data_IF_309784348127
#
_entry.id   IF_309784348127
#
_cell.length_a   1.000
_cell.length_b   1.000
_cell.length_c   1.000
_cell.angle_alpha   90.00
_cell.angle_beta   90.00
_cell.angle_gamma   90.00
#
_symmetry.space_group_name_H-M   'P 1'
#
loop_
_entity.id
_entity.type
_entity.pdbx_description
1 polymer ?
#
# COMPACT_ATOMS: atom_id res chain seq x y z
N UNK A 1 14.96 26.17 87.31
CA UNK A 1 14.75 24.83 86.45
C UNK A 1 14.09 25.71 84.83
N UNK A 2 14.54 26.53 84.08
CA UNK A 2 15.48 25.62 83.02
C UNK A 2 14.24 25.58 81.64
N UNK A 3 14.59 26.96 80.95
CA UNK A 3 14.37 26.88 79.32
C UNK A 3 12.57 26.00 78.62
N UNK A 4 12.41 26.24 78.02
CA UNK A 4 12.97 26.96 76.58
C UNK A 4 11.61 27.23 75.55
N UNK A 5 12.27 28.51 74.83
CA UNK A 5 11.43 28.63 73.39
C UNK A 5 11.19 27.82 72.63
N UNK A 6 9.84 27.84 71.47
CA UNK A 6 10.03 27.41 70.29
C UNK A 6 9.05 28.70 69.39
N UNK A 7 9.58 28.98 68.33
CA UNK A 7 8.95 29.35 67.36
C UNK A 7 8.46 28.30 66.12
N UNK A 8 6.79 28.82 65.94
CA UNK A 8 6.62 27.58 64.54
C UNK A 8 6.70 28.93 63.29
N UNK A 9 7.52 28.54 62.37
CA UNK A 9 7.55 28.97 61.23
C UNK A 9 6.55 28.51 60.33
N UNK A 10 5.89 29.08 59.58
CA UNK A 10 4.84 28.79 58.96
C UNK A 10 4.98 28.93 57.10
N UNK A 11 5.46 28.07 56.63
CA UNK A 11 6.29 27.54 55.14
C UNK A 11 5.47 27.17 54.31
N UNK A 12 5.06 28.40 53.66
CA UNK A 12 4.34 28.14 52.42
C UNK A 12 5.06 27.71 50.74
N UNK A 13 4.73 26.26 50.95
CA UNK A 13 4.98 25.60 49.26
C UNK A 13 4.50 26.19 48.21
N UNK A 14 4.99 27.18 47.53
CA UNK A 14 4.02 27.41 45.86
C UNK A 14 5.00 26.28 45.24
N UNK A 15 3.83 25.28 44.38
CA UNK A 15 4.32 24.25 43.77
C UNK A 15 3.97 25.29 42.04
N UNK A 16 5.32 25.40 41.66
CA UNK A 16 4.81 25.72 40.35
C UNK A 16 4.59 24.38 39.24
N UNK A 17 3.51 24.32 38.55
CA UNK A 17 3.58 23.66 37.88
C UNK A 17 3.42 24.18 36.78
N UNK A 18 5.25 23.45 36.15
CA UNK A 18 5.23 23.34 34.65
C UNK A 18 4.67 22.48 33.86
N UNK A 19 3.65 22.45 33.39
CA UNK A 19 3.57 21.70 32.36
C UNK A 19 4.20 21.74 30.82
N UNK A 20 5.01 20.79 30.94
CA UNK A 20 5.48 20.25 29.63
C UNK A 20 4.52 20.06 28.62
N UNK A 21 4.44 20.88 27.76
CA UNK A 21 3.73 20.75 26.36
C UNK A 21 5.13 19.63 25.91
N UNK A 22 4.80 18.42 25.58
CA UNK A 22 5.38 17.77 24.48
C UNK A 22 5.02 18.20 23.31
N UNK A 23 5.89 18.05 22.39
CA UNK A 23 5.37 18.47 21.05
C UNK A 23 4.46 16.75 20.56
N UNK A 24 3.25 17.41 20.24
CA UNK A 24 2.85 15.98 19.74
C UNK A 24 3.34 15.66 18.30
N UNK A 25 3.81 14.45 18.35
CA UNK A 25 4.45 14.06 17.19
C UNK A 25 3.53 13.96 16.49
N UNK A 26 3.20 14.60 15.19
CA UNK A 26 2.11 14.30 14.04
C UNK A 26 2.75 13.00 13.27
N UNK A 27 2.34 12.31 13.20
CA UNK A 27 2.60 10.79 12.39
C UNK A 27 1.85 12.22 11.01
N UNK A 28 3.52 11.41 10.00
CA UNK A 28 3.32 11.89 8.81
C UNK A 28 2.52 10.35 8.13
N UNK A 29 1.29 10.79 7.84
CA UNK A 29 0.64 9.51 7.06
C UNK A 29 1.47 9.77 5.91
N UNK A 30 1.61 8.59 5.51
CA UNK A 30 1.47 8.29 4.08
C UNK A 30 0.71 8.55 2.98
N UNK A 31 0.85 10.06 2.47
CA UNK A 31 -0.13 9.96 1.18
C UNK A 31 -0.85 8.84 0.26
N UNK A 32 -1.98 8.93 0.50
CA UNK A 32 -3.47 7.77 0.06
C UNK A 32 -2.81 7.73 -1.41
N UNK A 33 -3.25 6.48 -1.95
CA UNK A 33 -3.40 6.44 -3.46
C UNK A 33 -4.64 6.46 -3.62
N UNK A 34 -4.56 7.40 -4.99
CA UNK A 34 -6.17 7.95 -5.45
C UNK A 34 -6.28 7.51 -6.81
N UNK A 35 -5.76 7.36 -7.91
CA UNK A 35 -5.30 6.26 -8.53
C UNK A 35 -4.46 5.77 -9.27
N UNK A 36 -4.75 4.99 -10.70
CA UNK A 36 -3.16 4.89 -11.04
C UNK A 36 -3.55 3.25 -12.32
N UNK A 37 -2.58 2.95 -13.12
CA UNK A 37 -2.48 2.39 -14.15
C UNK A 37 -0.96 1.53 -13.91
N UNK A 38 -0.94 0.37 -14.69
CA UNK A 38 0.31 -0.25 -14.68
C UNK A 38 0.44 -0.93 -16.43
N UNK A 39 1.60 -0.83 -17.01
CA UNK A 39 1.57 -1.93 -17.92
C UNK A 39 2.37 -2.84 -18.16
N UNK A 40 2.52 -3.74 -18.78
CA UNK A 40 3.17 -4.91 -18.82
C UNK A 40 3.02 -5.52 -20.51
N UNK A 41 4.01 -5.92 -21.31
CA UNK A 41 3.85 -5.80 -22.46
C UNK A 41 4.34 -7.32 -22.61
N UNK A 42 4.86 -8.16 -21.67
CA UNK A 42 5.32 -9.53 -21.66
C UNK A 42 6.86 -9.56 -22.04
N UNK A 43 6.71 -9.03 -23.36
CA UNK A 43 7.86 -9.27 -24.12
C UNK A 43 7.54 -8.84 -25.91
N UNK A 44 8.09 -7.61 -26.24
CA UNK A 44 7.40 -7.49 -27.42
C UNK A 44 7.47 -8.79 -28.46
N UNK A 45 8.78 -9.30 -28.39
CA UNK A 45 9.01 -10.63 -29.71
C UNK A 45 7.65 -11.64 -29.72
N UNK A 46 7.13 -11.86 -27.94
CA UNK A 46 6.41 -12.62 -28.02
C UNK A 46 4.91 -12.19 -28.65
N UNK A 47 4.73 -11.17 -28.26
CA UNK A 47 3.21 -10.29 -28.83
C UNK A 47 3.51 -10.43 -30.62
N UNK A 48 4.64 -9.89 -30.92
CA UNK A 48 4.91 -9.89 -32.25
C UNK A 48 4.65 -11.74 -32.72
N UNK A 49 5.02 -12.66 -32.15
CA UNK A 49 4.63 -14.29 -32.60
C UNK A 49 3.32 -14.47 -32.38
N UNK A 50 2.82 -14.22 -31.30
CA UNK A 50 1.30 -14.47 -31.34
C UNK A 50 0.31 -14.35 -32.03
N UNK A 51 0.64 -12.78 -32.90
CA UNK A 51 0.04 -11.84 -33.79
C UNK A 51 0.34 -12.35 -35.30
N UNK A 52 1.27 -13.37 -35.53
CA UNK A 52 1.92 -13.49 -36.47
C UNK A 52 0.64 -14.30 -37.17
N UNK A 53 0.49 -15.03 -38.78
CA UNK A 53 -0.21 -15.91 -39.19
C UNK A 53 -0.23 -17.13 -38.79
N UNK A 54 1.06 -17.84 -38.92
CA UNK A 54 0.95 -19.27 -38.17
C UNK A 54 0.68 -19.27 -37.04
N UNK A 55 1.14 -18.59 -35.53
CA UNK A 55 0.94 -19.00 -34.84
C UNK A 55 -1.23 -18.79 -34.86
N UNK A 56 -1.62 -18.06 -36.11
CA UNK A 56 -3.04 -17.60 -35.47
C UNK A 56 -3.74 -17.43 -34.57
N UNK A 57 -2.67 -16.50 -33.96
CA UNK A 57 -3.22 -16.14 -32.43
C UNK A 57 -4.04 -15.35 -32.02
N UNK A 58 -4.76 -15.18 -30.78
CA UNK A 58 -5.88 -13.95 -30.74
C UNK A 58 -5.06 -13.63 -29.02
N UNK A 59 -5.58 -12.51 -28.85
CA UNK A 59 -5.20 -11.84 -27.75
C UNK A 59 -6.72 -11.19 -26.93
N UNK A 60 -6.94 -11.37 -25.74
CA UNK A 60 -7.95 -11.13 -25.55
C UNK A 60 -8.26 -10.32 -23.93
N UNK A 61 -8.04 -9.20 -23.79
CA UNK A 61 -8.40 -8.16 -22.05
C UNK A 61 -9.54 -8.79 -21.68
N UNK A 62 -9.80 -8.23 -20.54
CA UNK A 62 -11.29 -8.35 -19.66
C UNK A 62 -11.10 -8.31 -18.58
N UNK A 63 -11.99 -7.91 -17.69
CA UNK A 63 -12.28 -7.06 -16.20
C UNK A 63 -11.42 -6.11 -16.03
N UNK A 64 -11.46 -5.17 -16.86
CA UNK A 64 -11.04 -4.12 -16.48
C UNK A 64 -9.67 -3.83 -17.39
N UNK A 65 -8.99 -5.10 -17.75
CA UNK A 65 -7.75 -4.64 -18.85
C UNK A 65 -8.29 -4.47 -20.33
N UNK A 66 -6.92 -3.79 -20.40
CA UNK A 66 -7.29 -2.96 -22.04
C UNK A 66 -5.75 -3.63 -22.64
N UNK A 67 -5.92 -4.00 -23.87
CA UNK A 67 -4.81 -4.04 -25.06
C UNK A 67 -4.50 -2.55 -25.44
N UNK A 68 -3.30 -2.13 -25.43
CA UNK A 68 -2.30 -1.26 -25.95
C UNK A 68 -1.85 -1.46 -27.57
N UNK A 69 -2.72 -0.87 -28.66
CA UNK A 69 -2.09 -0.84 -29.93
C UNK A 69 -1.14 -0.50 -30.31
N UNK A 70 -0.43 -0.39 -31.33
CA UNK A 70 0.23 0.43 -32.49
C UNK A 70 0.59 -0.48 -33.49
N UNK A 71 0.09 0.34 -34.74
CA UNK A 71 -0.21 0.16 -35.92
C UNK A 71 -0.99 -1.41 -36.22
N UNK A 72 -1.96 -1.68 -35.44
CA UNK A 72 -3.25 -2.47 -35.53
C UNK A 72 -2.54 -3.67 -35.05
N UNK A 73 -1.39 -3.55 -34.17
CA UNK A 73 -0.64 -4.64 -33.76
C UNK A 73 -1.18 -4.61 -31.77
N UNK A 74 -1.38 -5.50 -31.05
CA UNK A 74 -1.14 -5.54 -29.63
C UNK A 74 0.15 -5.39 -29.59
N UNK A 75 0.95 -4.29 -28.82
CA UNK A 75 2.08 -3.81 -28.09
C UNK A 75 2.17 -3.97 -26.63
N UNK A 76 1.16 -3.88 -25.63
CA UNK A 76 1.30 -3.65 -24.21
C UNK A 76 -0.18 -4.31 -23.54
N UNK A 77 -0.34 -4.52 -22.71
CA UNK A 77 -1.67 -4.31 -21.65
C UNK A 77 -1.63 -3.26 -20.76
N UNK A 78 -2.91 -2.39 -20.69
CA UNK A 78 -2.95 -1.65 -19.46
C UNK A 78 -4.03 -2.44 -18.41
N UNK A 79 -3.53 -1.89 -16.92
CA UNK A 79 -4.31 -2.44 -16.26
C UNK A 79 -4.66 -1.36 -15.20
N UNK A 80 -6.07 -1.25 -14.46
CA UNK A 80 -6.26 -0.04 -13.79
C UNK A 80 -5.75 -0.75 -12.28
N UNK A 81 -5.29 -0.10 -11.42
CA UNK A 81 -4.95 -0.25 -10.08
C UNK A 81 -5.91 -0.21 -9.37
N UNK A 82 -5.95 -1.32 -8.34
CA UNK A 82 -7.02 -1.89 -7.36
C UNK A 82 -6.59 -0.50 -6.31
N UNK A 83 -6.90 0.63 -5.86
CA UNK A 83 -6.58 1.44 -5.24
C UNK A 83 -6.97 0.75 -3.71
N UNK A 84 -7.99 0.26 -3.17
CA UNK A 84 -8.43 -0.51 -2.69
C UNK A 84 -8.05 -1.52 -1.48
N UNK A 85 -7.22 -2.43 -2.45
CA UNK A 85 -6.58 -3.11 -2.13
C UNK A 85 -4.31 -3.07 -2.37
N UNK A 86 -4.17 -2.02 -2.79
CA UNK A 86 -3.15 -1.43 -2.96
C UNK A 86 -2.82 -0.52 -1.71
N UNK A 87 -1.45 -1.05 -1.22
CA UNK A 87 -0.70 -0.19 0.20
C UNK A 87 0.66 -0.27 0.16
N UNK A 88 1.46 1.42 -0.08
CA UNK A 88 2.62 1.53 -0.03
C UNK A 88 3.23 2.25 1.30
N UNK A 89 4.57 1.38 2.05
CA UNK A 89 4.49 2.55 2.63
C UNK A 89 5.54 3.55 2.55
N UNK A 90 6.09 4.23 3.69
CA UNK A 90 6.62 5.75 3.30
C UNK A 90 8.25 5.67 2.47
N UNK A 91 9.05 4.55 2.50
CA UNK A 91 9.65 4.12 1.23
C UNK A 91 9.40 3.56 0.33
N UNK A 92 7.84 3.97 -0.06
CA UNK A 92 7.24 3.22 -1.79
C UNK A 92 7.69 1.58 -1.80
N UNK A 93 7.93 0.74 -0.45
CA UNK A 93 7.46 -0.49 -0.65
C UNK A 93 6.38 -1.07 0.00
N UNK A 94 6.00 -1.65 -0.72
CA UNK A 94 4.48 -3.08 -0.74
C UNK A 94 3.80 -3.47 -1.86
N UNK A 95 2.52 -3.65 -1.92
CA UNK A 95 1.65 -3.62 -3.15
C UNK A 95 1.04 -3.37 -3.77
N UNK A 96 0.82 -3.21 -5.14
CA UNK A 96 -0.32 -2.85 -5.89
C UNK A 96 -1.02 -3.73 -6.69
N UNK A 97 -2.42 -3.53 -6.26
CA UNK A 97 -3.17 -5.06 -6.58
C UNK A 97 -3.61 -4.51 -8.08
N UNK A 98 -3.24 -5.10 -8.89
CA UNK A 98 -4.61 -4.43 -10.48
C UNK A 98 -5.32 -5.26 -10.70
N UNK A 99 -6.71 -4.44 -11.29
CA UNK A 99 -7.53 -5.35 -12.13
C UNK A 99 -7.17 -5.80 -13.52
N UNK A 100 -8.17 -6.81 -13.53
CA UNK A 100 -7.93 -6.87 -15.66
C UNK A 100 -7.35 -8.71 -15.10
N UNK A 101 -7.84 -8.92 -16.26
CA UNK A 101 -7.43 -10.79 -16.54
C UNK A 101 -6.85 -10.29 -18.44
N UNK A 102 -5.83 -11.35 -18.76
CA UNK A 102 -6.11 -11.05 -20.12
C UNK A 102 -5.94 -12.73 -20.77
N UNK A 103 -6.53 -13.65 -21.53
CA UNK A 103 -6.24 -14.64 -22.31
C UNK A 103 -5.93 -14.44 -23.89
N UNK A 104 -4.41 -15.29 -24.02
CA UNK A 104 -3.88 -15.32 -25.15
C UNK A 104 -3.91 -16.81 -25.61
N UNK A 105 -4.46 -17.40 -27.02
CA UNK A 105 -4.64 -18.72 -27.50
C UNK A 105 -3.91 -18.27 -28.82
N UNK A 106 -3.02 -19.60 -29.32
CA UNK A 106 -2.27 -19.84 -30.11
C UNK A 106 -2.32 -20.88 -30.67
N UNK A 107 -1.86 -21.27 -31.54
CA UNK A 107 -1.58 -22.95 -32.28
C UNK A 107 -2.86 -23.35 -31.80
N UNK A 108 -3.97 -22.81 -32.61
CA UNK A 108 -5.26 -23.67 -32.70
C UNK A 108 -6.06 -24.29 -31.42
N UNK A 109 -5.30 -24.05 -30.39
CA UNK A 109 -5.42 -24.06 -29.01
C UNK A 109 -4.56 -24.82 -27.82
N UNK A 110 -3.48 -25.37 -28.90
CA UNK A 110 -2.13 -25.75 -28.36
C UNK A 110 -1.29 -24.41 -27.61
N UNK A 111 -1.44 -23.60 -27.42
CA UNK A 111 -1.25 -22.49 -26.46
C UNK A 111 -2.38 -22.17 -26.03
N UNK A 112 -3.17 -21.85 -24.70
CA UNK A 112 -4.16 -21.10 -23.88
C UNK A 112 -3.41 -20.69 -22.82
N UNK A 113 -3.47 -19.59 -22.58
CA UNK A 113 -2.57 -18.55 -20.96
C UNK A 113 -3.41 -17.78 -20.98
N UNK A 114 -4.01 -18.00 -19.94
CA UNK A 114 -5.06 -17.26 -19.06
C UNK A 114 -4.45 -16.73 -17.67
N UNK A 115 -4.25 -15.26 -17.59
CA UNK A 115 -3.61 -14.54 -16.49
C UNK A 115 -4.63 -13.67 -15.65
N UNK A 116 -4.63 -13.89 -14.56
CA UNK A 116 -5.55 -12.60 -13.69
C UNK A 116 -4.58 -12.54 -12.56
N UNK A 117 -5.18 -11.34 -11.53
CA UNK A 117 -5.23 -10.74 -10.55
C UNK A 117 -3.34 -10.79 -9.99
N UNK A 118 -3.21 -9.90 -10.80
CA UNK A 118 -1.93 -8.82 -11.51
C UNK A 118 -1.42 -8.11 -10.29
N UNK A 119 -0.35 -8.65 -9.50
CA UNK A 119 0.16 -7.77 -7.98
C UNK A 119 1.35 -7.23 -8.41
N UNK A 120 1.92 -5.76 -8.68
CA UNK A 120 3.45 -5.71 -8.31
C UNK A 120 3.72 -5.08 -7.21
N UNK A 121 4.88 -6.00 -6.29
CA UNK A 121 5.20 -6.11 -5.79
C UNK A 121 6.63 -5.47 -5.43
N UNK A 122 7.06 -4.57 -4.62
CA UNK A 122 8.17 -3.60 -4.12
C UNK A 122 9.02 -3.83 -3.15
N UNK A 123 10.01 -4.48 -2.95
CA UNK A 123 10.83 -4.80 -1.67
C UNK A 123 12.42 -4.17 -2.17
N UNK A 124 12.40 -2.75 -1.34
CA UNK A 124 13.55 -1.92 -1.53
C UNK A 124 13.98 -2.02 -3.10
N UNK A 125 14.97 -2.32 -3.56
CA UNK A 125 15.53 -2.12 -4.88
C UNK A 125 14.82 -3.25 -5.79
N UNK A 126 14.54 -4.47 -5.18
CA UNK A 126 13.69 -5.64 -5.91
C UNK A 126 12.21 -5.33 -6.34
N UNK A 127 11.50 -5.80 -7.40
CA UNK A 127 10.05 -5.86 -7.24
C UNK A 127 10.07 -7.25 -8.39
N UNK A 128 8.62 -7.59 -8.81
CA UNK A 128 8.39 -8.26 -9.31
C UNK A 128 6.80 -8.30 -9.56
N UNK A 129 6.39 -8.64 -11.00
CA UNK A 129 5.16 -9.14 -10.99
C UNK A 129 5.01 -10.38 -10.75
N UNK A 130 3.82 -10.45 -10.01
CA UNK A 130 3.17 -11.94 -10.20
C UNK A 130 1.58 -11.46 -10.53
N UNK A 131 1.03 -12.94 -10.63
CA UNK A 131 -0.32 -13.09 -11.30
C UNK A 131 -0.85 -14.71 -10.82
N UNK A 132 -2.19 -14.80 -11.02
CA UNK A 132 -2.76 -16.09 -10.93
C UNK A 132 -2.48 -16.58 -12.47
N UNK A 133 -2.41 -17.71 -13.06
CA UNK A 133 -2.24 -18.23 -14.31
C UNK A 133 -2.68 -19.37 -14.45
N UNK A 134 -3.73 -19.97 -15.30
CA UNK A 134 -3.87 -21.25 -16.46
C UNK A 134 -3.50 -21.55 -17.18
N UNK A 135 -2.16 -22.46 -17.86
CA UNK A 135 -1.85 -22.72 -18.99
C UNK A 135 -2.46 -23.93 -19.39
N UNK A 136 -3.31 -23.96 -20.69
CA UNK A 136 -3.72 -25.29 -21.22
C UNK A 136 -3.10 -25.44 -22.36
N UNK A 137 -2.80 -26.96 -22.84
CA UNK A 137 -2.56 -27.20 -24.43
C UNK A 137 -0.92 -27.78 -24.19
N UNK A 138 -0.36 -27.91 -25.15
CA UNK A 138 0.96 -28.41 -25.36
C UNK A 138 2.13 -27.55 -25.73
N UNK A 139 3.39 -27.69 -24.91
CA UNK A 139 4.47 -27.21 -25.41
C UNK A 139 4.62 -28.23 -26.39
N UNK A 140 6.13 -28.17 -27.26
CA UNK A 140 6.74 -28.42 -28.70
C UNK A 140 7.21 -29.57 -28.28
N UNK A 141 6.86 -31.16 -28.62
CA UNK A 141 6.75 -32.49 -28.03
C UNK A 141 6.44 -32.87 -26.74
N UNK A 142 5.64 -32.13 -26.40
CA UNK A 142 4.90 -32.78 -24.69
C UNK A 142 3.22 -33.19 -25.17
N UNK A 143 2.76 -33.58 -24.40
CA UNK A 143 1.16 -34.07 -24.59
C UNK A 143 0.45 -32.97 -24.12
N UNK A 144 -0.88 -32.78 -24.61
CA UNK A 144 -1.54 -31.85 -23.65
C UNK A 144 -1.76 -31.87 -22.09
N UNK A 145 -0.84 -30.48 -21.17
CA UNK A 145 -1.68 -30.54 -19.73
C UNK A 145 -2.35 -29.07 -19.34
N UNK A 146 -2.49 -29.16 -18.25
CA UNK A 146 -3.44 -28.18 -17.54
C UNK A 146 -2.16 -28.00 -16.26
N UNK A 147 -1.80 -26.39 -16.50
CA UNK A 147 -1.14 -26.01 -15.47
C UNK A 147 -1.47 -24.78 -14.69
N UNK A 148 -1.52 -24.77 -13.52
CA UNK A 148 -2.24 -23.55 -12.53
C UNK A 148 -1.53 -23.52 -11.69
N UNK A 149 -1.29 -21.61 -11.43
CA UNK A 149 -0.59 -21.10 -10.02
C UNK A 149 -1.19 -20.06 -10.00
N UNK A 150 -1.40 -19.64 -8.17
CA UNK A 150 -1.86 -18.53 -7.53
C UNK A 150 -1.23 -17.73 -6.75
N UNK A 151 -0.35 -16.50 -7.16
CA UNK A 151 -0.27 -15.55 -6.45
C UNK A 151 1.48 -16.07 -7.31
N UNK A 152 1.52 -16.95 -8.55
CA UNK A 152 3.17 -16.66 -8.99
C UNK A 152 4.20 -15.68 -9.05
N UNK A 153 5.22 -15.26 -8.73
CA UNK A 153 6.14 -14.13 -9.24
C UNK A 153 6.29 -14.70 -10.80
N UNK A 154 6.18 -13.70 -12.00
CA UNK A 154 6.52 -14.43 -13.10
C UNK A 154 7.38 -13.43 -13.91
N UNK A 155 7.77 -12.26 -13.72
CA UNK A 155 8.64 -11.67 -13.70
C UNK A 155 9.57 -10.77 -12.72
N UNK A 156 10.79 -10.51 -12.83
CA UNK A 156 11.40 -9.81 -11.77
C UNK A 156 11.97 -8.46 -12.56
N UNK A 157 12.54 -7.85 -11.44
CA UNK A 157 13.08 -6.38 -12.60
C UNK A 157 13.56 -5.28 -10.89
N UNK A 158 14.70 -4.28 -11.12
CA UNK A 158 15.34 -3.54 -10.15
C UNK A 158 14.26 -2.11 -10.61
N UNK A 159 14.41 -2.02 -9.07
CA UNK A 159 13.53 -0.83 -8.48
C UNK A 159 14.56 0.19 -8.35
N UNK A 160 14.82 0.98 -9.50
CA UNK A 160 15.95 2.49 -9.20
C UNK A 160 15.38 3.55 -8.99
N UNK A 161 14.16 3.19 -9.51
CA UNK A 161 12.98 5.19 -9.08
C UNK A 161 12.58 4.68 -7.87
N UNK A 162 12.32 5.42 -6.29
CA UNK A 162 11.05 5.08 -5.34
C UNK A 162 9.59 5.37 -5.87
N UNK A 163 8.97 4.60 -5.74
CA UNK A 163 7.49 4.84 -5.37
C UNK A 163 6.83 5.54 -4.29
N UNK A 164 7.84 6.45 -3.57
CA UNK A 164 7.68 6.97 -2.35
C UNK A 164 6.22 7.68 -2.51
N UNK A 165 5.31 7.72 -1.68
CA UNK A 165 4.01 8.40 -1.97
C UNK A 165 4.13 10.26 -1.87
N UNK A 166 3.71 10.85 -2.53
CA UNK A 166 3.74 12.25 -2.31
C UNK A 166 2.46 12.86 -2.31
N UNK A 167 1.90 13.67 -1.79
CA UNK A 167 0.98 13.99 -1.33
C UNK A 167 0.70 14.72 -2.29
N UNK A 168 -0.55 14.84 -3.25
CA UNK A 168 -0.87 15.49 -4.79
C UNK A 168 0.14 15.43 -5.79
N UNK A 169 1.21 14.39 -5.38
CA UNK A 169 2.02 13.64 -6.75
C UNK A 169 1.78 12.58 -7.52
N UNK A 170 2.11 12.80 -8.52
CA UNK A 170 2.12 12.00 -9.92
C UNK A 170 3.50 10.89 -9.95
N UNK A 171 3.66 9.59 -9.86
CA UNK A 171 4.59 8.91 -9.95
C UNK A 171 4.53 7.74 -11.50
N UNK A 172 4.96 7.93 -12.28
CA UNK A 172 5.63 7.48 -13.65
C UNK A 172 6.63 6.45 -13.59
N UNK A 173 7.07 5.43 -13.77
CA UNK A 173 7.84 4.36 -13.77
C UNK A 173 8.16 3.62 -14.61
N UNK A 174 9.09 3.22 -15.50
CA UNK A 174 9.26 2.29 -16.35
C UNK A 174 10.44 1.43 -16.24
N UNK A 175 10.05 0.20 -15.49
CA UNK A 175 11.15 -0.97 -14.60
C UNK A 175 11.50 -1.87 -16.33
N UNK A 176 12.88 -1.52 -16.47
CA UNK A 176 13.70 -2.25 -17.17
C UNK A 176 15.40 -2.70 -16.67
N UNK A 177 16.33 -3.47 -17.22
CA UNK A 177 15.68 -5.18 -18.06
C UNK A 177 14.52 -5.47 -16.78
N UNK A 178 13.60 -6.11 -17.54
CA UNK A 178 12.62 -6.98 -16.49
C UNK A 178 13.52 -8.80 -16.64
N UNK A 179 13.13 -9.66 -15.79
CA UNK A 179 13.90 -10.68 -15.96
C UNK A 179 12.94 -11.96 -15.91
N UNK A 180 12.48 -13.05 -16.86
CA UNK A 180 11.48 -14.27 -15.82
C UNK A 180 11.86 -14.61 -14.73
N UNK A 181 10.81 -15.30 -14.03
CA UNK A 181 10.82 -16.17 -13.24
C UNK A 181 10.67 -17.58 -13.47
N UNK A 182 11.01 -18.74 -12.69
CA UNK A 182 11.00 -19.94 -13.11
C UNK A 182 9.23 -20.38 -13.88
N UNK A 183 8.48 -19.57 -12.73
CA UNK A 183 6.98 -19.69 -13.26
C UNK A 183 6.52 -19.24 -14.87
N UNK A 184 7.22 -17.91 -14.48
CA UNK A 184 7.25 -17.47 -15.98
C UNK A 184 7.85 -18.12 -17.21
N UNK A 185 8.60 -18.82 -17.03
CA UNK A 185 9.42 -20.22 -17.98
C UNK A 185 8.51 -21.10 -18.39
N UNK A 186 7.86 -21.76 -16.84
CA UNK A 186 6.51 -22.84 -16.87
C UNK A 186 5.34 -22.16 -17.87
N UNK A 187 4.86 -21.09 -17.74
CA UNK A 187 3.70 -20.55 -18.53
C UNK A 187 4.03 -20.05 -20.19
N UNK A 188 5.37 -19.38 -20.35
CA UNK A 188 5.61 -19.07 -21.93
C UNK A 188 6.79 -19.41 -22.31
N UNK A 189 7.12 -20.93 -21.75
CA UNK A 189 8.36 -21.74 -22.30
C UNK A 189 9.49 -22.08 -22.31
N UNK A 190 10.16 -22.87 -22.36
CA UNK A 190 11.55 -23.33 -22.77
C UNK A 190 12.77 -22.47 -23.35
N UNK A 191 11.66 -21.52 -24.15
CA UNK A 191 12.76 -20.86 -25.15
C UNK A 191 13.25 -19.28 -24.25
N UNK A 192 12.73 -19.61 -22.70
CA UNK A 192 13.40 -18.13 -21.40
C UNK A 192 14.15 -19.05 -20.65
N UNK A 193 15.06 -18.29 -20.28
CA UNK A 193 15.76 -18.55 -19.22
C UNK A 193 15.57 -17.78 -18.08
N UNK A 194 15.01 -18.53 -16.73
CA UNK A 194 14.96 -18.14 -15.25
C UNK A 194 16.21 -17.45 -15.00
N UNK A 195 15.82 -15.90 -14.16
CA UNK A 195 16.56 -14.92 -14.07
C UNK A 195 17.75 -14.43 -14.97
N UNK A 196 17.61 -14.40 -16.42
CA UNK A 196 17.79 -13.95 -17.59
C UNK A 196 17.51 -12.52 -17.97
N UNK A 197 17.93 -11.35 -18.28
CA UNK A 197 17.88 -10.50 -18.74
C UNK A 197 16.31 -10.66 -19.99
N UNK A 198 15.12 -10.04 -19.71
CA UNK A 198 14.77 -10.42 -21.55
C UNK A 198 14.83 -8.77 -22.26
N UNK A 199 15.45 -8.55 -23.32
CA UNK A 199 15.22 -7.88 -24.38
C UNK A 199 13.43 -7.53 -24.62
N UNK A 200 13.25 -6.17 -24.64
CA UNK A 200 12.15 -5.58 -25.06
C UNK A 200 10.97 -5.85 -24.08
N UNK A 201 11.32 -6.30 -22.95
CA UNK A 201 10.27 -6.39 -22.03
C UNK A 201 10.46 -5.57 -20.83
N UNK A 202 8.75 -5.33 -20.65
CA UNK A 202 8.94 -3.89 -19.70
C UNK A 202 7.85 -4.13 -18.32
N UNK A 203 7.60 -3.33 -17.47
CA UNK A 203 6.46 -3.47 -16.15
C UNK A 203 6.20 -1.84 -16.17
N UNK A 204 5.52 -1.07 -16.16
CA UNK A 204 4.96 0.29 -16.20
C UNK A 204 4.48 0.47 -14.95
N UNK A 205 4.38 1.57 -14.55
CA UNK A 205 3.37 1.89 -13.22
C UNK A 205 2.96 3.29 -13.48
N UNK A 206 1.92 3.55 -13.26
CA UNK A 206 1.84 5.37 -12.91
C UNK A 206 0.51 5.51 -11.84
N UNK A 207 1.13 6.38 -10.93
CA UNK A 207 0.11 6.73 -9.40
C UNK A 207 0.19 7.86 -9.43
N UNK A 208 -1.39 8.28 -9.39
CA UNK A 208 -1.59 9.71 -8.55
C UNK A 208 -2.21 9.60 -7.28
N UNK A 209 -1.39 10.44 -5.97
CA UNK A 209 -1.53 10.53 -4.87
C UNK A 209 -2.64 11.36 -4.62
N UNK A 210 -3.51 11.07 -3.67
CA UNK A 210 -4.20 12.46 -2.76
C UNK A 210 -3.22 13.56 -2.28
N UNK A 211 -4.21 14.59 -2.44
CA UNK A 211 -3.30 16.02 -1.80
C UNK A 211 -3.74 15.68 -0.36
N UNK A 212 -2.97 16.49 0.30
CA UNK A 212 -2.85 16.58 1.89
C UNK A 212 -4.33 17.75 1.84
N UNK A 213 -5.17 17.34 2.79
CA UNK A 213 -6.20 18.20 2.84
C UNK A 213 -5.27 19.20 4.10
N UNK A 214 -5.68 19.92 4.21
CA UNK A 214 -5.31 21.44 5.39
C UNK A 214 -6.26 21.32 5.84
N UNK A 215 -5.69 20.97 7.42
CA UNK A 215 -6.77 20.86 8.64
C UNK A 215 -7.75 22.53 8.71
N UNK A 216 -8.94 21.80 8.84
CA UNK A 216 -9.80 23.23 8.92
C UNK A 216 -8.83 24.40 10.44
N UNK A 217 -8.35 25.52 9.76
CA UNK A 217 -8.09 26.70 10.64
C UNK A 217 -9.30 26.58 11.72
N UNK A 218 -9.28 26.43 12.81
CA UNK A 218 -9.94 26.35 14.19
C UNK A 218 -10.70 27.97 13.87
N UNK A 219 -11.33 28.90 13.55
CA UNK A 219 -11.36 30.04 13.10
C UNK A 219 -11.58 30.53 14.74
N UNK A 220 -10.62 31.76 15.29
CA UNK A 220 -10.61 32.15 16.50
C UNK A 220 -11.92 33.16 16.60
N UNK A 221 -13.08 32.59 17.82
CA UNK A 221 -14.05 33.32 17.61
C UNK A 221 -13.72 34.92 17.67
N UNK A 222 -14.81 35.69 17.07
CA UNK A 222 -14.60 36.75 16.91
C UNK A 222 -14.76 37.59 18.90
N UNK A 223 -13.99 38.42 19.46
CA UNK A 223 -14.06 38.65 20.58
C UNK A 223 -14.99 40.05 20.12
N UNK A 224 -16.20 40.15 19.47
CA UNK A 224 -17.18 40.92 19.86
C UNK A 224 -18.44 40.91 19.93
N UNK A 225 -18.33 40.88 21.47
CA UNK A 225 -19.70 41.06 22.46
C UNK A 225 -19.98 41.54 23.08
N UNK A 226 -20.08 42.65 23.42
CA UNK A 226 -19.74 43.57 24.60
C UNK A 226 -21.10 43.16 25.40
N UNK A 227 -21.31 42.81 26.47
CA UNK A 227 -22.32 42.94 27.56
C UNK A 227 -21.61 41.67 28.75
N UNK A 228 -21.03 42.92 29.59
CA UNK A 228 -21.30 42.61 31.36
C UNK A 228 -19.89 42.18 32.29
N UNK A 229 -19.77 43.13 33.18
CA UNK A 229 -18.62 42.17 33.47
C UNK A 229 -19.10 41.46 35.26
N UNK A 230 -19.26 40.43 34.51
CA UNK A 230 -19.83 39.82 35.91
C UNK A 230 -19.87 37.61 35.40
N UNK A 231 -18.07 37.32 35.14
CA UNK A 231 -18.08 35.84 35.21
C UNK A 231 -16.41 35.80 34.46
N UNK A 232 -15.81 36.06 35.72
CA UNK A 232 -14.20 35.52 35.18
C UNK A 232 -13.97 33.61 35.42
N UNK A 233 -14.65 33.07 34.28
CA UNK A 233 -14.63 31.57 34.55
C UNK A 233 -14.85 30.54 34.14
N UNK A 234 -13.77 30.45 33.22
CA UNK A 234 -14.06 28.91 32.21
C UNK A 234 -14.26 29.06 30.97
N UNK A 235 -12.71 29.12 30.08
CA UNK A 235 -12.88 28.66 28.59
C UNK A 235 -12.04 27.20 28.78
N UNK A 236 -12.73 26.11 27.95
CA UNK A 236 -12.14 24.77 27.16
C UNK A 236 -12.45 23.73 28.21
N UNK A 237 -13.05 23.10 27.73
CA UNK A 237 -13.72 21.66 27.92
C UNK A 237 -14.08 21.24 26.68
N UNK A 238 -13.27 20.91 25.88
CA UNK A 238 -13.44 19.86 24.45
C UNK A 238 -11.99 20.04 23.87
N UNK A 239 -11.00 19.03 24.27
CA UNK A 239 -11.30 17.55 23.99
C UNK A 239 -10.69 16.45 24.97
N UNK A 240 -11.38 15.86 25.75
CA UNK A 240 -10.92 14.59 26.63
C UNK A 240 -12.14 13.52 26.73
N UNK A 241 -12.30 13.01 25.19
CA UNK A 241 -12.81 11.97 24.57
C UNK A 241 -12.15 11.33 23.83
N UNK A 242 -11.27 10.77 23.95
CA UNK A 242 -10.82 9.35 23.17
C UNK A 242 -9.33 8.38 23.65
N UNK A 243 -9.38 8.94 25.11
CA UNK A 243 -8.44 8.20 26.33
C UNK A 243 -9.07 7.86 27.14
N UNK A 244 -10.07 7.70 27.62
CA UNK A 244 -10.60 6.60 28.64
C UNK A 244 -10.59 5.27 27.97
N UNK A 245 -9.52 4.29 28.81
CA UNK A 245 -9.14 3.07 28.09
C UNK A 245 -8.73 2.52 29.47
N UNK A 246 -7.71 3.35 30.22
CA UNK A 246 -6.65 2.46 31.10
C UNK A 246 -6.83 2.93 32.49
N UNK A 247 -6.82 4.32 32.73
CA UNK A 247 -7.17 4.64 34.31
C UNK A 247 -8.43 4.60 34.90
N UNK A 248 -9.28 4.47 34.57
CA UNK A 248 -10.40 3.82 35.67
C UNK A 248 -11.35 3.51 36.09
N UNK A 249 -10.25 1.85 36.11
CA UNK A 249 -10.83 0.63 36.28
C UNK A 249 -10.16 0.41 38.57
N UNK A 250 -9.53 1.52 38.80
CA UNK A 250 -9.25 1.98 40.36
C UNK A 250 -9.92 2.33 41.35
N UNK A 251 -11.28 2.83 40.86
CA UNK A 251 -11.47 4.05 41.96
C UNK A 251 -13.24 3.39 41.75
N UNK A 252 -13.53 1.84 41.15
CA UNK A 252 -14.71 1.37 41.51
C UNK A 252 -14.48 0.72 42.76
N UNK A 253 -15.84 1.24 44.13
CA UNK A 253 -15.41 0.19 45.54
C UNK A 253 -15.53 -1.32 44.95
N UNK A 254 -16.18 -2.00 44.07
CA UNK A 254 -16.20 -3.04 43.80
C UNK A 254 -14.99 -4.06 43.64
N UNK A 255 -13.94 -3.52 43.04
CA UNK A 255 -12.79 -3.34 42.56
C UNK A 255 -11.57 -3.46 44.24
N UNK A 256 -11.59 -3.05 44.91
CA UNK A 256 -11.25 -2.74 46.24
C UNK A 256 -11.51 -3.55 46.97
N UNK A 257 -12.59 -4.48 47.20
CA UNK A 257 -13.35 -5.21 47.61
C UNK A 257 -12.44 -7.05 47.63
N UNK A 258 -12.22 -7.27 45.81
CA UNK A 258 -11.39 -8.43 45.23
C UNK A 258 -10.04 -8.41 45.90
N UNK A 259 -8.97 -7.55 45.93
CA UNK A 259 -8.24 -7.33 46.09
C UNK A 259 -7.02 -7.47 48.07
N UNK A 260 -8.45 -7.83 48.85
CA UNK A 260 -7.78 -7.85 49.94
C UNK A 260 -8.36 -9.25 50.39
N UNK A 261 -8.57 -10.10 49.49
CA UNK A 261 -8.62 -11.91 49.94
C UNK A 261 -7.32 -12.75 49.68
N UNK A 262 -6.28 -11.73 48.76
CA UNK A 262 -5.42 -12.50 48.37
C UNK A 262 -3.94 -12.62 49.33
N UNK A 263 -3.80 -11.60 50.35
CA UNK A 263 -2.77 -11.30 51.18
C UNK A 263 -2.27 -12.17 52.57
N UNK A 264 -1.60 -12.95 52.41
CA UNK A 264 -1.72 -13.98 53.85
C UNK A 264 -1.29 -12.75 55.08
N UNK A 265 -1.70 -12.95 56.37
CA UNK A 265 -1.27 -12.44 57.37
C UNK A 265 -0.17 -12.70 57.83
#
# INVERSE_FOLDING_TARGET
MSRTSTLALVTAATVASTALFAPAASATETPELLTGNATWNIKESFLRYVQSPFTAGTITATKGAETVEADGKVVDFKFPVNVADSALNEKGEGTIDLDGAFQIVGHKGAMDIQMSDFKIVINGNKGHLQADYVRKGAMPGSEPSTSTGDDKPIIEFDVKESLVPAAGGKKEITFTPTAMTESGVDIFGTSYTAGKPLKDSKVGVSLDFKKAEKPANPNPANPDSSASPAAIGGIVVAVLAVLGGLAFATTLPQVQAMLGQFLPR
#
